data_IF_233149399139
#
_entry.id   IF_233149399139
#
_cell.length_a   1.000
_cell.length_b   1.000
_cell.length_c   1.000
_cell.angle_alpha   90.00
_cell.angle_beta   90.00
_cell.angle_gamma   90.00
#
_symmetry.space_group_name_H-M   'P 1'
#
loop_
_entity.id
_entity.type
_entity.pdbx_description
1 polymer ?
#
# COMPACT_ATOMS: atom_id res chain seq x y z
N UNK A 1 -21.14 14.46 4.81
CA UNK A 1 -20.05 13.03 5.35
C UNK A 1 -18.95 14.17 5.52
N UNK A 2 -18.04 14.72 6.30
CA UNK A 2 -16.57 15.53 6.58
C UNK A 2 -15.54 14.70 6.32
N UNK A 3 -14.60 16.19 5.84
CA UNK A 3 -13.12 15.10 5.24
C UNK A 3 -12.67 14.22 6.78
N UNK A 4 -13.29 14.93 7.80
CA UNK A 4 -12.75 14.08 8.87
C UNK A 4 -13.54 12.47 8.98
N UNK A 5 -14.60 12.49 9.01
CA UNK A 5 -15.06 10.95 8.87
C UNK A 5 -14.90 10.07 7.67
N UNK A 6 -14.78 11.05 6.26
CA UNK A 6 -14.04 10.11 5.42
C UNK A 6 -13.00 9.31 5.58
N UNK A 7 -12.00 10.76 6.62
CA UNK A 7 -10.61 10.13 6.84
C UNK A 7 -10.21 8.83 7.90
N UNK A 8 -11.55 9.39 9.39
CA UNK A 8 -10.89 7.83 10.22
C UNK A 8 -11.96 6.97 9.27
N UNK A 9 -13.14 6.90 8.27
CA UNK A 9 -13.42 5.72 8.01
C UNK A 9 -12.70 4.84 7.43
N UNK A 10 -11.44 5.71 6.17
CA UNK A 10 -10.54 4.87 5.30
C UNK A 10 -9.64 4.63 6.64
N UNK A 11 -8.88 4.91 7.42
CA UNK A 11 -8.18 4.65 8.74
C UNK A 11 -8.88 3.06 9.33
N UNK A 12 -9.55 3.30 9.71
CA UNK A 12 -10.44 1.79 10.29
C UNK A 12 -10.84 0.86 9.05
N UNK A 13 -10.73 1.15 8.14
CA UNK A 13 -10.98 -0.05 6.88
C UNK A 13 -9.79 -0.36 6.42
N UNK A 14 -8.34 0.57 6.91
CA UNK A 14 -7.10 -0.40 6.55
C UNK A 14 -6.52 -1.08 7.29
N UNK A 15 -6.61 -0.03 9.01
CA UNK A 15 -6.28 -1.01 10.25
C UNK A 15 -6.97 -2.73 10.20
N UNK A 16 -8.08 -2.57 9.67
CA UNK A 16 -8.95 -3.97 9.86
C UNK A 16 -8.10 -4.77 8.58
N UNK A 17 -8.50 -4.01 7.20
CA UNK A 17 -8.01 -5.60 6.60
C UNK A 17 -6.37 -5.79 6.87
N UNK A 18 -5.62 -5.09 7.31
CA UNK A 18 -4.19 -5.15 7.67
C UNK A 18 -4.31 -6.37 8.95
N UNK A 19 -5.46 -6.98 9.25
CA UNK A 19 -5.27 -7.42 10.32
C UNK A 19 -5.23 -9.51 9.23
N UNK A 20 -5.73 -9.26 8.39
CA UNK A 20 -6.11 -10.26 7.57
C UNK A 20 -5.18 -10.41 6.29
N UNK A 21 -4.58 -9.77 5.94
CA UNK A 21 -3.58 -9.73 4.57
C UNK A 21 -2.52 -8.92 5.17
N UNK A 22 -1.84 -8.72 5.06
CA UNK A 22 0.03 -7.81 5.03
C UNK A 22 -0.46 -6.59 3.87
N UNK A 23 -0.46 -5.27 5.38
CA UNK A 23 -0.28 -4.42 4.50
C UNK A 23 0.48 -3.54 2.77
N UNK A 24 1.24 -4.74 2.42
CA UNK A 24 2.12 -4.62 1.17
C UNK A 24 1.96 -6.11 0.89
N UNK A 25 1.00 -6.26 0.12
CA UNK A 25 0.61 -7.20 -0.87
C UNK A 25 1.51 -7.26 -2.23
N UNK A 26 2.75 -7.14 -2.09
CA UNK A 26 3.46 -7.72 -3.22
C UNK A 26 4.59 -9.20 -3.56
N UNK A 27 4.40 -9.71 -4.41
CA UNK A 27 5.32 -10.94 -4.60
C UNK A 27 6.61 -10.61 -4.38
N UNK A 28 7.50 -11.27 -3.56
CA UNK A 28 8.64 -10.96 -3.40
C UNK A 28 9.76 -11.03 -4.77
N UNK A 29 9.32 -11.54 -5.82
CA UNK A 29 9.97 -11.91 -7.30
C UNK A 29 9.27 -12.34 -7.85
N UNK A 30 9.35 -11.67 -9.44
CA UNK A 30 8.39 -11.60 -10.56
C UNK A 30 9.61 -11.91 -11.81
N UNK A 31 8.77 -12.48 -12.57
CA UNK A 31 9.91 -12.92 -14.26
C UNK A 31 10.06 -11.02 -14.57
N UNK A 32 9.18 -10.13 -14.33
CA UNK A 32 9.04 -8.72 -14.85
C UNK A 32 9.77 -7.79 -13.90
N UNK A 33 10.66 -8.21 -12.94
CA UNK A 33 11.76 -7.59 -11.48
C UNK A 33 12.43 -6.63 -12.45
N UNK A 34 13.36 -7.01 -13.12
CA UNK A 34 14.00 -6.36 -14.08
C UNK A 34 13.37 -4.85 -14.55
N UNK A 35 12.62 -4.84 -15.09
CA UNK A 35 11.52 -4.08 -15.75
C UNK A 35 10.73 -3.00 -14.52
N UNK A 36 10.50 -3.23 -13.27
CA UNK A 36 9.21 -2.69 -12.93
C UNK A 36 10.43 -1.94 -11.42
N UNK A 37 11.59 -2.45 -11.42
CA UNK A 37 13.09 -1.80 -10.57
C UNK A 37 13.05 -0.87 -11.16
N UNK A 38 13.37 -1.11 -12.92
CA UNK A 38 13.64 0.03 -13.22
C UNK A 38 12.86 0.93 -13.84
N UNK A 39 11.49 0.89 -13.86
CA UNK A 39 10.03 1.45 -13.52
C UNK A 39 10.03 2.78 -12.23
N UNK A 40 10.07 1.94 -10.81
CA UNK A 40 10.38 2.57 -10.14
C UNK A 40 11.36 2.82 -9.45
N UNK A 41 12.36 3.02 -9.71
CA UNK A 41 13.12 3.44 -8.46
C UNK A 41 14.39 2.90 -7.86
N UNK A 42 14.30 1.29 -8.88
CA UNK A 42 14.76 0.33 -7.63
C UNK A 42 13.29 -0.47 -6.87
N UNK A 43 12.56 -0.29 -6.60
CA UNK A 43 11.13 -1.11 -6.63
C UNK A 43 10.54 -1.30 -6.99
N UNK A 44 9.47 -2.47 -6.92
CA UNK A 44 8.73 -3.47 -7.46
C UNK A 44 7.23 -2.79 -7.90
N UNK A 45 7.17 -1.35 -7.49
CA UNK A 45 6.08 -0.45 -7.42
C UNK A 45 6.45 0.84 -7.08
N UNK A 46 5.10 1.91 -7.06
CA UNK A 46 4.90 2.83 -6.15
C UNK A 46 5.33 2.63 -4.43
N UNK A 47 5.88 3.64 -3.93
CA UNK A 47 5.61 3.22 -2.25
C UNK A 47 4.37 3.49 -2.22
N UNK A 48 3.84 1.68 -1.42
CA UNK A 48 2.46 2.35 -0.81
C UNK A 48 2.69 3.25 0.62
N UNK A 49 1.46 4.20 0.47
CA UNK A 49 1.24 5.21 1.59
C UNK A 49 1.27 4.43 3.04
N UNK A 50 2.36 4.89 3.81
CA UNK A 50 2.05 4.01 5.40
C UNK A 50 0.65 4.39 5.73
N UNK A 51 0.04 3.97 7.59
CA UNK A 51 -1.15 4.10 7.42
C UNK A 51 -1.33 5.19 8.24
N UNK A 52 0.22 5.75 8.74
CA UNK A 52 0.75 6.64 9.59
C UNK A 52 0.52 8.08 8.87
N UNK A 53 0.36 7.96 7.66
CA UNK A 53 0.58 9.44 6.61
C UNK A 53 -0.88 9.07 6.21
N UNK A 54 -1.94 8.10 6.61
CA UNK A 54 -3.54 8.37 6.14
C UNK A 54 -4.71 8.61 7.11
#
# INVERSE_FOLDING_TARGET
MSWEDWFKGRRARRETGNKVAPEIIRRPSSSSDRRLRKLFNGERGLPFKRTEEL
#
